data_IF_699733004834
#
_entry.id   IF_699733004834
#
_cell.length_a   1.000
_cell.length_b   1.000
_cell.length_c   1.000
_cell.angle_alpha   90.00
_cell.angle_beta   90.00
_cell.angle_gamma   90.00
#
_symmetry.space_group_name_H-M   'P 1'
#
loop_
_entity.id
_entity.type
_entity.pdbx_description
1 polymer ?
#
# COMPACT_ATOMS: atom_id res chain seq x y z
N UNK A 1 -19.38 3.09 19.39
CA UNK A 1 -19.56 3.09 18.60
C UNK A 1 -19.80 1.57 18.38
N UNK A 2 -20.88 1.32 16.89
CA UNK A 2 -21.40 0.04 16.81
C UNK A 2 -20.35 -0.80 15.56
N UNK A 3 -19.99 -2.34 16.10
CA UNK A 3 -19.47 -2.68 15.22
C UNK A 3 -20.20 -3.83 14.23
N UNK A 4 -21.07 -2.94 13.80
CA UNK A 4 -21.91 -3.53 12.04
C UNK A 4 -20.91 -5.18 11.99
N UNK A 5 -21.49 -6.24 11.98
CA UNK A 5 -20.33 -7.15 11.03
C UNK A 5 -19.46 -8.17 11.95
N UNK A 6 -19.07 -7.04 13.19
CA UNK A 6 -17.32 -7.19 13.54
C UNK A 6 -16.16 -6.26 12.95
N UNK A 7 -16.78 -5.87 12.31
CA UNK A 7 -15.56 -4.91 11.20
C UNK A 7 -15.11 -3.59 11.71
N UNK A 8 -13.88 -2.78 11.94
CA UNK A 8 -14.19 -1.36 11.83
C UNK A 8 -12.74 -1.52 11.40
N UNK A 9 -12.82 -0.04 10.66
CA UNK A 9 -11.94 0.72 9.88
C UNK A 9 -11.15 1.57 11.53
N UNK A 10 -9.94 1.57 11.55
CA UNK A 10 -9.38 2.56 12.35
C UNK A 10 -8.03 2.91 12.15
N UNK A 11 -7.45 4.19 12.36
CA UNK A 11 -5.93 4.88 12.50
C UNK A 11 -5.01 3.20 12.94
N UNK A 12 -4.13 3.13 11.96
CA UNK A 12 -2.94 1.95 12.43
C UNK A 12 -2.13 2.67 13.74
N UNK A 13 -1.51 1.66 14.08
CA UNK A 13 -0.41 2.04 15.24
C UNK A 13 0.92 1.30 14.92
N UNK A 14 1.91 1.62 15.47
CA UNK A 14 3.13 0.88 15.72
C UNK A 14 2.74 -0.29 16.37
N UNK A 15 1.86 -0.64 17.22
CA UNK A 15 1.12 -1.83 17.86
C UNK A 15 1.34 -2.86 17.37
N UNK A 16 0.27 -2.09 15.99
CA UNK A 16 -0.25 -2.84 15.13
C UNK A 16 0.58 -3.54 13.80
N UNK A 17 1.95 -3.05 13.88
CA UNK A 17 2.46 -3.51 12.45
C UNK A 17 2.50 -4.95 12.87
N UNK A 18 3.25 -5.76 13.40
CA UNK A 18 3.66 -6.93 13.54
C UNK A 18 2.42 -7.93 12.53
N UNK A 19 0.98 -7.89 13.53
CA UNK A 19 -0.58 -8.43 12.18
C UNK A 19 -0.62 -7.78 11.32
N UNK A 20 -0.25 -6.54 10.89
CA UNK A 20 -0.63 -5.92 9.43
C UNK A 20 1.10 -6.61 8.41
N UNK A 21 2.29 -6.86 8.99
CA UNK A 21 2.97 -7.21 8.14
C UNK A 21 2.76 -9.07 8.22
N UNK A 22 2.03 -9.56 8.65
CA UNK A 22 1.36 -10.90 8.68
C UNK A 22 0.08 -10.63 7.56
N UNK A 23 -0.57 -9.94 7.32
CA UNK A 23 -1.74 -9.63 6.30
C UNK A 23 -0.72 -9.48 5.50
N UNK A 24 0.25 -8.34 4.93
CA UNK A 24 1.21 -8.33 3.92
C UNK A 24 1.70 -9.43 3.38
N UNK A 25 2.07 -10.24 4.04
CA UNK A 25 2.89 -11.77 3.76
C UNK A 25 1.33 -12.46 3.29
N UNK A 26 0.54 -12.93 3.95
CA UNK A 26 -0.78 -13.55 3.58
C UNK A 26 -1.18 -13.10 2.11
N UNK A 27 -1.09 -11.95 1.69
CA UNK A 27 -1.61 -11.44 0.34
C UNK A 27 -1.00 -11.10 -0.44
N UNK A 28 0.89 -11.44 0.02
CA UNK A 28 1.84 -11.03 -0.64
C UNK A 28 2.19 -11.40 -2.48
N UNK A 29 1.26 -12.56 -2.46
CA UNK A 29 1.51 -13.33 -3.85
C UNK A 29 0.19 -12.88 -4.58
N UNK A 30 0.27 -11.34 -4.97
CA UNK A 30 -0.67 -10.65 -6.16
C UNK A 30 -2.33 -11.03 -5.22
N UNK A 31 -2.00 -11.04 -4.39
CA UNK A 31 -3.65 -11.04 -3.14
C UNK A 31 -3.79 -12.34 -2.38
N UNK A 32 -3.03 -13.40 -2.59
CA UNK A 32 -2.47 -15.03 -2.65
C UNK A 32 -1.76 -15.04 -1.37
N UNK A 33 -1.47 -15.67 -0.98
CA UNK A 33 -0.87 -16.25 0.32
C UNK A 33 1.03 -16.45 0.20
N UNK A 34 1.68 -15.28 0.48
CA UNK A 34 3.04 -15.42 0.04
C UNK A 34 3.99 -16.03 0.94
N UNK A 35 3.35 -16.88 1.93
CA UNK A 35 4.44 -17.92 2.99
C UNK A 35 5.55 -18.12 2.47
N UNK A 36 4.57 -19.23 1.28
CA UNK A 36 6.29 -20.08 0.48
C UNK A 36 7.27 -19.49 -0.03
N UNK A 37 7.07 -18.24 -0.47
CA UNK A 37 8.11 -17.35 -1.43
C UNK A 37 8.62 -16.39 -0.90
N UNK A 38 8.71 -16.66 1.25
CA UNK A 38 9.48 -15.56 1.60
C UNK A 38 10.49 -16.77 2.88
N UNK A 39 11.68 -16.04 2.99
CA UNK A 39 12.47 -16.68 3.83
C UNK A 39 12.20 -15.86 5.40
N UNK A 40 11.79 -14.77 5.03
CA UNK A 40 11.45 -13.99 6.18
C UNK A 40 10.25 -13.60 6.32
N UNK A 41 9.38 -13.93 7.11
CA UNK A 41 7.89 -13.78 7.18
C UNK A 41 7.86 -12.00 7.59
N UNK A 42 8.72 -11.58 7.91
CA UNK A 42 8.35 -9.60 8.06
C UNK A 42 8.81 -9.24 7.11
N UNK A 43 9.84 -9.31 6.55
CA UNK A 43 10.40 -8.46 5.69
C UNK A 43 9.67 -7.71 4.49
N UNK A 44 8.61 -8.42 4.09
CA UNK A 44 7.54 -7.57 2.66
C UNK A 44 6.67 -6.69 4.03
N UNK A 45 6.44 -6.58 5.13
CA UNK A 45 5.53 -5.94 6.15
C UNK A 45 6.71 -4.63 6.42
N UNK A 46 7.86 -4.80 6.78
CA UNK A 46 8.88 -3.89 6.90
C UNK A 46 8.96 -2.78 5.42
N UNK A 47 9.09 -3.39 4.56
CA UNK A 47 9.10 -2.33 3.36
C UNK A 47 7.82 -2.10 2.74
N UNK A 48 7.09 -3.00 2.76
CA UNK A 48 5.46 -2.01 2.22
C UNK A 48 4.52 -1.77 3.34
N UNK A 49 4.68 -1.72 4.30
CA UNK A 49 3.49 -1.34 5.42
C UNK A 49 4.35 -0.64 6.43
N UNK A 50 4.89 -0.81 7.47
CA UNK A 50 5.86 -0.13 8.14
C UNK A 50 6.21 1.16 8.02
N UNK A 51 6.85 1.56 6.93
CA UNK A 51 7.01 2.92 6.22
C UNK A 51 5.70 3.62 6.62
N UNK A 52 4.37 3.28 5.99
CA UNK A 52 3.19 3.96 6.15
C UNK A 52 2.78 4.31 7.77
N UNK A 53 2.77 3.32 8.19
CA UNK A 53 2.42 3.85 9.65
C UNK A 53 3.41 4.69 10.70
N UNK A 54 4.25 4.97 10.14
CA UNK A 54 5.44 5.50 11.21
C UNK A 54 5.61 6.97 10.15
N UNK A 55 5.63 7.24 8.96
CA UNK A 55 6.03 8.54 8.16
C UNK A 55 4.44 9.03 7.85
N UNK A 56 3.11 8.79 7.48
CA UNK A 56 2.18 8.44 6.48
C UNK A 56 0.97 8.22 8.11
N UNK A 57 1.07 8.31 9.57
CA UNK A 57 0.01 7.92 10.40
C UNK A 57 -0.93 8.64 10.26
N UNK A 58 -1.41 9.76 9.45
CA UNK A 58 -3.15 10.02 9.33
C UNK A 58 -3.48 9.70 8.34
N UNK A 59 -2.79 8.93 7.10
CA UNK A 59 -2.94 8.20 5.89
C UNK A 59 -3.05 6.84 6.14
N UNK A 60 -2.60 5.85 7.35
CA UNK A 60 -2.32 4.25 7.80
C UNK A 60 -3.30 4.06 8.35
N UNK A 61 -4.66 2.96 8.12
CA UNK A 61 -5.57 2.56 8.67
C UNK A 61 -5.68 1.18 8.60
N UNK A 62 -5.71 0.50 9.66
CA UNK A 62 -5.90 -1.11 9.98
C UNK A 62 -7.42 -1.26 9.98
N UNK A 63 -8.33 -2.36 8.93
CA UNK A 63 -9.09 -2.93 8.94
C UNK A 63 -8.93 -4.30 10.12
N UNK A 64 -9.86 -3.83 11.36
CA UNK A 64 -10.38 -4.65 12.22
C UNK A 64 -11.18 -5.66 12.22
N UNK A 65 -10.71 -7.07 12.09
CA UNK A 65 -12.27 -7.66 12.03
C UNK A 65 -12.52 -8.88 13.54
N UNK A 66 -12.98 -9.65 13.60
CA UNK A 66 -13.40 -10.51 14.51
C UNK A 66 -12.21 -11.26 15.27
N UNK A 67 -11.39 -11.57 14.29
CA UNK A 67 -10.04 -12.38 14.91
C UNK A 67 -8.85 -11.69 15.05
N UNK A 68 -9.09 -9.80 15.19
CA UNK A 68 -7.58 -9.14 14.84
C UNK A 68 -7.54 -8.60 13.57
N UNK A 69 -6.59 -7.93 13.34
CA UNK A 69 -6.24 -7.16 11.68
C UNK A 69 -6.67 -8.09 10.57
N UNK A 70 -7.21 -7.39 9.72
CA UNK A 70 -7.93 -8.23 8.44
C UNK A 70 -7.67 -7.80 7.31
N UNK A 71 -6.93 -6.23 7.81
CA UNK A 71 -6.59 -5.77 6.17
C UNK A 71 -5.95 -4.25 6.51
N UNK A 72 -5.44 -3.52 5.66
CA UNK A 72 -4.99 -2.35 6.20
C UNK A 72 -5.18 -1.74 4.41
N UNK A 73 -5.17 -0.47 4.83
CA UNK A 73 -5.05 1.10 4.24
C UNK A 73 -4.19 1.55 4.36
N UNK A 74 -3.42 2.39 3.27
CA UNK A 74 -2.17 2.96 3.68
C UNK A 74 -1.78 3.77 2.43
N UNK A 75 -1.78 5.28 2.50
CA UNK A 75 -1.15 5.94 1.85
C UNK A 75 -0.12 7.04 2.18
N UNK A 76 0.23 7.57 1.25
CA UNK A 76 1.27 8.96 1.16
C UNK A 76 0.57 9.91 0.45
N UNK A 77 0.46 11.13 1.27
CA UNK A 77 -0.01 12.25 0.52
C UNK A 77 1.23 12.95 -0.66
N UNK A 78 2.10 12.78 -0.50
CA UNK A 78 3.24 12.93 -1.60
C UNK A 78 4.21 11.97 -1.42
N UNK A 79 4.27 11.35 -2.57
CA UNK A 79 5.24 10.48 -2.98
C UNK A 79 6.31 10.87 -2.57
N UNK A 80 6.93 11.91 -3.37
CA UNK A 80 8.34 12.53 -3.21
C UNK A 80 8.71 13.00 -1.54
N UNK A 81 8.13 13.20 -0.77
CA UNK A 81 8.19 13.79 0.29
C UNK A 81 8.28 11.93 1.34
N UNK A 82 7.42 11.50 1.21
CA UNK A 82 7.28 9.92 1.52
C UNK A 82 8.61 9.28 1.33
N UNK A 83 9.21 9.00 -0.07
CA UNK A 83 10.34 8.46 -0.49
C UNK A 83 11.71 9.26 0.56
N UNK A 84 11.96 10.58 0.54
CA UNK A 84 12.72 11.19 1.44
C UNK A 84 12.86 10.62 3.12
N UNK A 85 11.68 10.74 3.28
CA UNK A 85 11.79 10.13 5.12
C UNK A 85 11.68 8.67 4.73
N UNK A 86 11.71 8.15 3.78
CA UNK A 86 11.90 6.64 3.68
C UNK A 86 13.32 6.32 3.74
N UNK A 87 14.10 6.85 3.19
CA UNK A 87 15.48 6.86 2.56
C UNK A 87 16.22 7.19 4.09
N UNK A 88 15.65 8.57 4.69
CA UNK A 88 16.07 9.23 5.89
C UNK A 88 16.36 8.60 7.01
N UNK A 89 15.12 8.00 7.56
CA UNK A 89 14.52 7.70 8.64
C UNK A 89 14.50 6.00 8.87
N UNK A 90 13.46 5.65 7.74
CA UNK A 90 13.25 4.06 8.21
C UNK A 90 14.16 3.02 7.22
N UNK A 91 14.90 2.98 6.21
CA UNK A 91 15.22 2.74 5.69
C UNK A 91 16.86 2.26 6.32
N UNK A 92 18.11 3.05 6.78
CA UNK A 92 18.97 3.02 7.46
C UNK A 92 19.14 2.19 8.61
N UNK A 93 18.46 1.91 9.64
CA UNK A 93 18.26 0.92 10.55
C UNK A 93 17.62 -0.73 9.70
N UNK A 94 17.20 -0.73 9.22
CA UNK A 94 17.08 -1.82 8.37
C UNK A 94 18.21 -2.24 7.64
N UNK A 95 18.74 -1.59 6.70
CA UNK A 95 19.74 -1.72 6.16
C UNK A 95 20.66 -2.65 6.74
N UNK A 96 21.05 -2.24 8.20
CA UNK A 96 21.94 -2.59 9.34
C UNK A 96 21.32 -4.07 9.53
N UNK A 97 19.98 -4.59 9.83
CA UNK A 97 19.91 -5.63 9.97
C UNK A 97 19.95 -6.72 9.26
N UNK A 98 19.44 -5.96 8.27
CA UNK A 98 19.00 -6.77 6.81
C UNK A 98 20.24 -7.09 5.76
N UNK A 99 21.09 -8.23 5.49
CA UNK A 99 21.72 -8.27 4.45
C UNK A 99 21.63 -7.93 2.95
N UNK A 100 22.68 -7.00 2.34
CA UNK A 100 22.39 -7.39 0.29
C UNK A 100 22.62 -8.32 -0.29
N UNK A 101 21.61 -9.22 -0.87
CA UNK A 101 21.67 -10.49 -1.46
C UNK A 101 22.21 -10.18 -3.01
N UNK A 102 23.17 -8.68 -2.95
CA UNK A 102 23.91 -8.37 -4.31
C UNK A 102 23.56 -8.13 -5.51
N UNK A 103 23.96 -7.19 -6.81
CA UNK A 103 23.21 -7.02 -7.76
C UNK A 103 23.00 -7.92 -8.79
N UNK A 104 23.33 -9.71 -8.57
CA UNK A 104 22.96 -10.54 -9.88
C UNK A 104 21.69 -11.39 -9.03
N UNK A 105 20.57 -11.36 -9.56
CA UNK A 105 19.39 -11.67 -9.52
C UNK A 105 19.25 -12.94 -9.54
N UNK A 106 20.36 -14.04 -10.37
CA UNK A 106 20.72 -15.16 -10.66
C UNK A 106 20.98 -15.88 -9.43
N UNK A 107 21.61 -15.12 -8.33
CA UNK A 107 21.71 -15.44 -7.09
C UNK A 107 20.96 -15.70 -6.13
N UNK A 108 19.46 -14.93 -6.29
CA UNK A 108 18.79 -14.44 -5.68
C UNK A 108 17.69 -16.06 -4.79
N UNK A 109 17.25 -15.89 -3.47
CA UNK A 109 16.47 -17.14 -3.27
C UNK A 109 15.50 -15.98 -2.46
N UNK A 110 14.32 -16.59 -2.51
CA UNK A 110 13.11 -16.10 -1.53
C UNK A 110 13.10 -14.70 -1.87
N UNK A 111 12.87 -14.16 -0.50
CA UNK A 111 12.89 -12.78 0.40
C UNK A 111 14.32 -11.76 -0.12
N UNK A 112 15.17 -12.32 -1.40
CA UNK A 112 16.13 -11.18 -1.62
C UNK A 112 15.76 -10.47 -2.44
N UNK A 113 14.74 -10.37 -3.27
CA UNK A 113 14.41 -9.24 -4.13
C UNK A 113 14.09 -8.17 -3.01
N UNK A 114 13.32 -8.95 -1.20
CA UNK A 114 13.21 -7.50 -1.10
C UNK A 114 14.02 -6.54 -0.42
N UNK A 115 14.99 -7.70 0.09
CA UNK A 115 16.49 -7.39 0.60
C UNK A 115 16.47 -6.25 -0.29
N UNK A 116 17.13 -6.51 -1.41
CA UNK A 116 17.65 -5.75 -2.49
C UNK A 116 16.90 -4.49 -2.77
N UNK A 117 15.51 -3.94 -2.63
CA UNK A 117 14.63 -2.72 -2.61
C UNK A 117 15.11 -2.29 -1.19
N UNK A 118 15.51 -2.79 -0.32
CA UNK A 118 15.51 -1.68 0.95
C UNK A 118 17.63 -1.23 0.88
N UNK A 119 18.25 -2.37 0.56
CA UNK A 119 19.39 -1.35 -0.37
C UNK A 119 19.10 -0.57 -1.43
N UNK A 120 18.44 -0.73 -2.20
CA UNK A 120 18.70 -0.06 -3.53
C UNK A 120 17.28 0.35 -4.30
N UNK A 121 16.46 0.89 -3.42
CA UNK A 121 14.90 1.42 -3.36
C UNK A 121 15.10 2.02 -4.69
N UNK A 122 13.96 1.72 -5.15
CA UNK A 122 13.39 2.63 -6.76
C UNK A 122 12.80 3.64 -6.37
N UNK A 123 13.42 4.94 -5.65
CA UNK A 123 12.89 6.22 -4.94
C UNK A 123 12.62 7.20 -5.96
N UNK A 124 13.24 7.18 -7.00
CA UNK A 124 13.30 8.46 -8.06
C UNK A 124 12.16 8.63 -8.97
N UNK A 125 11.52 9.77 -9.08
CA UNK A 125 10.11 10.22 -9.34
C UNK A 125 9.62 9.95 -11.00
N UNK A 126 9.31 9.43 -11.02
CA UNK A 126 8.54 8.66 -12.79
C UNK A 126 7.83 9.80 -13.17
N UNK A 127 8.40 10.64 -14.60
CA UNK A 127 7.57 11.66 -14.71
C UNK A 127 6.14 11.69 -15.15
N UNK A 128 5.73 10.40 -15.75
CA UNK A 128 4.30 10.03 -15.92
C UNK A 128 3.45 10.23 -14.82
N UNK A 129 3.97 9.82 -13.35
CA UNK A 129 3.12 10.16 -12.53
C UNK A 129 3.01 11.66 -11.97
N UNK A 130 4.06 12.54 -12.62
CA UNK A 130 3.71 13.75 -12.04
C UNK A 130 2.18 14.49 -11.64
N UNK A 131 1.33 14.09 -11.92
CA UNK A 131 0.00 14.67 -12.42
C UNK A 131 -0.74 14.00 -11.17
N UNK A 132 -0.05 12.70 -10.29
CA UNK A 132 -0.54 11.97 -9.58
C UNK A 132 0.38 11.72 -8.25
N UNK A 133 0.41 13.05 -7.52
CA UNK A 133 1.55 12.95 -6.72
C UNK A 133 1.30 11.98 -4.85
N UNK A 134 0.14 11.55 -4.40
CA UNK A 134 0.18 10.41 -3.84
C UNK A 134 -0.11 8.71 -4.36
N UNK A 135 -0.11 8.07 -3.59
CA UNK A 135 0.03 6.96 -3.82
C UNK A 135 -0.90 6.14 -2.29
N UNK A 136 -0.97 4.72 -2.57
CA UNK A 136 -1.79 4.16 -1.87
C UNK A 136 -1.64 2.58 -1.33
N UNK A 137 -1.66 1.60 -0.74
CA UNK A 137 -1.59 0.52 -0.65
C UNK A 137 -2.85 0.22 -0.41
N UNK A 138 -3.68 -1.07 -0.09
CA UNK A 138 -4.72 -1.87 0.20
C UNK A 138 -4.48 -3.16 0.44
N UNK A 139 -4.98 -4.29 1.18
CA UNK A 139 -4.58 -5.06 1.54
C UNK A 139 -5.69 -5.77 2.01
N UNK A 140 -6.95 -6.80 2.00
CA UNK A 140 -7.38 -7.46 2.66
C UNK A 140 -7.16 -8.78 2.77
N UNK A 141 -7.47 -9.63 4.23
CA UNK A 141 -7.28 -11.51 3.78
C UNK A 141 -8.61 -11.65 3.22
N UNK A 142 -8.55 -13.11 2.85
CA UNK A 142 -9.82 -13.78 2.31
C UNK A 142 -11.38 -13.30 3.05
N UNK A 143 -11.21 -13.62 4.10
CA UNK A 143 -12.48 -13.25 5.08
C UNK A 143 -13.45 -11.89 4.97
N UNK A 144 -12.38 -10.94 4.60
CA UNK A 144 -12.94 -9.68 4.50
C UNK A 144 -13.22 -9.17 3.36
N UNK A 145 -12.79 -9.94 1.96
CA UNK A 145 -13.43 -9.72 0.82
C UNK A 145 -14.69 -9.85 0.41
N UNK A 146 -14.94 -9.48 -0.70
CA UNK A 146 -16.32 -9.48 -1.23
C UNK A 146 -17.35 -8.82 -0.52
N UNK A 147 -17.23 -8.40 0.03
CA UNK A 147 -17.83 -7.44 1.53
C UNK A 147 -18.54 -5.73 1.12
N UNK A 148 -17.75 -5.28 0.21
CA UNK A 148 -17.84 -4.13 -0.10
C UNK A 148 -16.00 -3.38 0.50
N UNK A 149 -15.56 -3.25 1.68
CA UNK A 149 -15.21 -3.14 2.08
C UNK A 149 -13.78 -2.37 1.58
N UNK A 150 -13.51 -2.84 0.32
CA UNK A 150 -12.05 -2.12 0.04
C UNK A 150 -12.31 -0.83 -0.73
N UNK A 151 -14.34 -0.88 -1.50
CA UNK A 151 -14.46 0.21 -2.15
C UNK A 151 -14.65 1.43 -1.45
N UNK A 152 -15.06 1.00 -0.09
CA UNK A 152 -15.23 1.87 1.34
C UNK A 152 -14.46 2.74 1.25
N UNK A 153 -13.12 1.44 2.10
CA UNK A 153 -12.12 2.27 2.27
C UNK A 153 -11.18 3.14 1.42
N UNK A 154 -11.04 2.73 0.61
CA UNK A 154 -10.42 3.42 -0.96
C UNK A 154 -10.67 4.55 -1.01
N UNK A 155 -12.73 4.21 -1.48
CA UNK A 155 -12.95 5.96 -1.34
C UNK A 155 -13.03 6.72 -0.52
N UNK A 156 -12.77 6.35 0.95
CA UNK A 156 -12.52 6.95 1.68
C UNK A 156 -11.23 7.58 2.04
N UNK A 157 -10.16 7.35 1.95
CA UNK A 157 -8.79 7.34 1.14
C UNK A 157 -8.62 8.66 0.49
N UNK A 158 -9.26 7.99 -1.02
CA UNK A 158 -9.17 9.12 -1.69
C UNK A 158 -9.76 10.43 -1.48
N UNK A 159 -10.97 11.21 -1.35
CA UNK A 159 -11.59 12.00 -0.57
C UNK A 159 -10.80 12.75 0.63
N UNK A 160 -10.46 11.81 1.47
CA UNK A 160 -9.11 12.31 2.71
C UNK A 160 -7.97 13.19 1.92
N UNK A 161 -7.28 11.90 0.90
CA UNK A 161 -6.29 13.03 0.12
C UNK A 161 -6.80 14.03 -0.80
N UNK A 162 -7.80 13.65 -1.23
CA UNK A 162 -8.38 15.33 -2.29
C UNK A 162 -8.78 16.60 -1.30
N UNK A 163 -9.08 16.16 -0.29
CA UNK A 163 -9.44 17.32 0.92
C UNK A 163 -7.57 17.86 1.62
N UNK A 164 -6.90 17.33 1.33
CA UNK A 164 -5.71 17.80 1.87
C UNK A 164 -5.10 18.24 0.08
N UNK A 165 -5.76 18.38 -0.95
CA UNK A 165 -5.27 19.34 -1.32
C UNK A 165 -4.48 18.29 -3.29
N UNK A 166 -4.54 17.32 -2.75
CA UNK A 166 -3.90 16.03 -3.67
C UNK A 166 -4.71 16.45 -5.17
N UNK A 167 -4.02 16.15 -6.00
CA UNK A 167 -4.69 16.28 -7.47
C UNK A 167 -5.13 14.68 -7.87
N UNK A 168 -4.58 13.71 -7.66
CA UNK A 168 -4.43 12.84 -8.21
C UNK A 168 -3.59 11.59 -7.16
N UNK A 169 -3.73 10.16 -7.37
CA UNK A 169 -3.08 9.34 -6.64
C UNK A 169 -3.48 8.59 -7.60
N UNK A 170 -2.22 7.58 -7.64
CA UNK A 170 -1.76 6.35 -8.62
C UNK A 170 -1.30 4.82 -7.49
N UNK A 171 -1.13 3.67 -8.03
CA UNK A 171 -0.44 2.43 -7.58
C UNK A 171 -0.35 1.75 -8.53
N UNK A 172 0.71 0.80 -7.93
CA UNK A 172 1.07 0.09 -9.00
C UNK A 172 0.47 -1.34 -8.53
N UNK A 173 0.07 -2.31 -9.14
CA UNK A 173 -0.36 -3.47 -9.63
C UNK A 173 0.67 -4.47 -10.53
N UNK A 174 0.85 -5.83 -9.94
CA UNK A 174 1.71 -6.61 -10.23
C UNK A 174 0.70 -7.22 -11.79
N UNK A 175 1.41 -7.10 -13.39
CA UNK A 175 0.64 -7.33 -14.51
C UNK A 175 -0.06 -9.18 -14.29
N UNK A 176 0.48 -9.51 -13.94
CA UNK A 176 -0.56 -10.72 -13.21
C UNK A 176 -1.66 -10.45 -12.34
N UNK A 177 -1.82 -9.42 -11.88
CA UNK A 177 -2.95 -9.43 -10.52
C UNK A 177 -4.11 -8.55 -11.85
N UNK A 178 -5.21 -9.44 -12.75
CA UNK A 178 -6.13 -9.03 -12.74
C UNK A 178 -7.35 -8.67 -12.03
N UNK A 179 -7.23 -9.09 -10.76
CA UNK A 179 -8.58 -8.70 -10.13
C UNK A 179 -8.01 -7.76 -9.14
N UNK A 180 -7.13 -7.41 -8.95
CA UNK A 180 -6.43 -5.99 -8.27
C UNK A 180 -6.86 -5.00 -9.72
N UNK A 181 -6.62 -4.91 -10.66
CA UNK A 181 -6.35 -4.43 -12.16
C UNK A 181 -8.32 -4.14 -12.14
N UNK A 182 -9.15 -4.82 -11.80
CA UNK A 182 -10.30 -5.24 -12.29
C UNK A 182 -11.31 -4.24 -11.09
N UNK A 183 -10.62 -4.06 -9.90
CA UNK A 183 -10.81 -3.29 -8.72
C UNK A 183 -10.76 -2.35 -8.85
N UNK A 184 -9.50 -1.78 -9.39
CA UNK A 184 -9.25 -0.62 -9.26
C UNK A 184 -9.79 0.01 -10.33
N UNK A 185 -10.12 -0.49 -11.88
CA UNK A 185 -10.71 -0.13 -12.59
C UNK A 185 -11.98 0.81 -12.37
N UNK A 186 -13.39 0.05 -11.32
CA UNK A 186 -14.13 0.00 -10.62
C UNK A 186 -14.40 1.01 -10.08
N UNK A 187 -13.40 1.62 -9.58
CA UNK A 187 -12.77 2.48 -8.80
C UNK A 187 -12.75 3.83 -9.61
N UNK A 188 -12.71 3.91 -10.51
CA UNK A 188 -12.30 5.32 -11.87
C UNK A 188 -10.82 5.24 -12.03
N UNK A 189 -10.00 4.33 -11.78
CA UNK A 189 -8.39 4.31 -11.54
C UNK A 189 -8.17 3.35 -13.67
N UNK A 190 -7.11 4.03 -14.12
CA UNK A 190 -6.86 4.20 -15.26
C UNK A 190 -5.62 3.44 -15.48
N UNK A 191 -5.06 2.61 -16.59
CA UNK A 191 -3.69 2.19 -16.82
C UNK A 191 -3.31 2.56 -17.51
N UNK A 192 -2.18 3.62 -17.07
CA UNK A 192 -0.53 4.29 -17.46
C UNK A 192 -0.02 3.56 -18.31
N UNK A 193 0.07 3.93 -19.90
CA UNK A 193 0.34 3.51 -20.96
C UNK A 193 1.27 4.64 -21.55
N UNK A 194 2.77 4.21 -20.82
CA UNK A 194 3.41 5.47 -20.98
C UNK A 194 4.91 4.55 -21.08
N UNK A 195 5.71 4.74 -21.96
CA UNK A 195 6.78 3.74 -21.98
C UNK A 195 7.95 4.11 -21.41
N UNK A 196 8.03 5.41 -20.67
CA UNK A 196 8.91 6.06 -19.25
C UNK A 196 8.50 5.32 -18.35
N UNK A 197 7.35 4.38 -17.98
CA UNK A 197 6.99 3.46 -16.73
C UNK A 197 7.59 2.29 -16.99
N UNK A 198 8.00 1.73 -15.59
CA UNK A 198 8.76 -0.21 -15.95
C UNK A 198 7.53 -0.90 -16.03
N UNK A 199 7.75 -1.70 -17.20
CA UNK A 199 7.30 -2.84 -17.81
C UNK A 199 6.83 -3.94 -16.64
N UNK A 200 7.72 -4.02 -15.71
CA UNK A 200 7.10 -5.64 -14.64
C UNK A 200 6.32 -4.66 -13.33
N UNK A 201 5.35 -3.49 -13.94
CA UNK A 201 4.55 -3.47 -13.37
C UNK A 201 3.62 -2.38 -13.91
N UNK A 202 2.02 -2.57 -13.39
CA UNK A 202 1.19 -1.84 -13.93
C UNK A 202 0.66 -1.14 -13.12
N UNK A 203 0.96 0.66 -13.86
CA UNK A 203 0.59 1.64 -12.94
C UNK A 203 -0.83 1.84 -12.85
N UNK A 204 -1.83 2.41 -12.18
CA UNK A 204 -3.39 2.45 -12.41
C UNK A 204 -3.33 3.98 -11.58
N UNK A 205 -3.79 5.22 -12.11
CA UNK A 205 -3.78 6.18 -11.70
C UNK A 205 -5.56 7.03 -12.02
N UNK A 206 -5.88 7.46 -10.79
CA UNK A 206 -6.99 8.95 -10.41
C UNK A 206 -6.72 9.87 -10.42
N UNK A 207 -7.41 10.64 -11.35
CA UNK A 207 -7.83 12.23 -10.58
C UNK A 207 -8.70 12.43 -9.82
N UNK A 208 -8.51 13.74 -8.71
CA UNK A 208 -9.78 13.35 -7.40
C UNK A 208 -10.33 14.94 -7.56
N UNK A 209 -10.09 15.11 -8.82
CA UNK A 209 -10.88 16.59 -8.59
C UNK A 209 -12.83 16.70 -8.83
N UNK A 210 -13.22 15.34 -8.73
CA UNK A 210 -14.39 15.39 -8.37
C UNK A 210 -14.65 15.02 -6.92
N UNK A 211 -13.67 14.80 -5.88
CA UNK A 211 -13.31 15.30 -4.79
C UNK A 211 -13.00 16.61 -3.46
N UNK A 212 -12.88 17.04 -4.78
CA UNK A 212 -11.90 18.65 -4.57
C UNK A 212 -12.76 19.38 -3.92
N UNK A 213 -12.75 20.34 -3.06
CA UNK A 213 -13.34 21.21 -2.01
C UNK A 213 -14.38 20.90 -0.73
N UNK A 214 -14.30 19.46 -1.14
CA UNK A 214 -14.95 19.17 -0.02
C UNK A 214 -13.98 18.82 1.42
N UNK A 215 -15.07 18.59 2.04
CA UNK A 215 -14.67 18.33 4.15
C UNK A 215 -13.85 17.03 3.76
N UNK A 216 -12.73 16.62 4.65
CA UNK A 216 -12.25 15.58 4.61
C UNK A 216 -12.89 14.70 5.64
N UNK A 217 -13.17 13.67 5.14
CA UNK A 217 -14.32 12.37 5.62
C UNK A 217 -13.98 12.14 7.08
N UNK A 218 -14.94 11.67 7.66
CA UNK A 218 -14.90 10.31 8.82
C UNK A 218 -14.71 9.51 8.81
N UNK A 219 -13.98 8.76 9.21
CA UNK A 219 -13.61 7.29 9.32
C UNK A 219 -14.75 6.11 8.83
N UNK A 220 -15.29 6.08 7.76
CA UNK A 220 -16.44 5.08 7.63
C UNK A 220 -16.68 4.24 8.60
N UNK A 221 -18.44 4.04 8.88
CA UNK A 221 -18.49 2.57 9.78
C UNK A 221 -18.93 1.80 8.48
N UNK A 222 -18.51 0.36 8.52
CA UNK A 222 -18.06 -0.06 7.20
C UNK A 222 -19.29 -1.36 7.86
N UNK A 223 -19.66 -1.32 8.88
CA UNK A 223 -21.31 -2.13 9.11
C UNK A 223 -22.12 -2.33 8.17
#
# INVERSE_FOLDING_TARGET
MGTHNGYLLRPATPADLPALYRVCLLTGDSGKDGTTLQDDPTLLGKFFVGPYVVLEPDLAFTLEGPEGPAGYLLGALDTAAFNRGLEAEWLPPLRREVRDPGRDPRHWRKSDWVRRLIHVPELEPLPPLAPYPSHAHIDLLPEARGRGFGSRMMGFLMARMAARGSPGLYLSVAPSNKDGQRFYRRLGFEILDDAALPDHTTFMARKLDDMRGRPAPEIPDLG
#
